data_IF_753058271587
#
_entry.id   IF_753058271587
#
_cell.length_a   1.000
_cell.length_b   1.000
_cell.length_c   1.000
_cell.angle_alpha   90.00
_cell.angle_beta   90.00
_cell.angle_gamma   90.00
#
_symmetry.space_group_name_H-M   'P 1'
#
loop_
_entity.id
_entity.type
_entity.pdbx_description
1 polymer ?
#
# COMPACT_ATOMS: atom_id res chain seq x y z
N UNK A 1 -2.02 -7.29 -6.50
CA UNK A 1 -2.88 -7.79 -5.73
C UNK A 1 -2.66 -9.80 -5.03
N UNK A 2 -3.10 -9.90 -4.09
CA UNK A 2 -3.04 -11.29 -3.30
C UNK A 2 -4.02 -11.47 -2.12
N UNK A 3 -4.71 -12.05 -2.03
CA UNK A 3 -5.26 -12.67 -1.13
C UNK A 3 -5.16 -14.23 -0.47
N UNK A 4 -5.17 -14.01 0.74
CA UNK A 4 -5.32 -15.53 1.35
C UNK A 4 -6.27 -14.88 2.66
N UNK A 5 -6.58 -16.37 3.34
CA UNK A 5 -7.34 -16.32 4.66
C UNK A 5 -8.13 -15.21 5.51
N UNK A 6 -9.04 -14.65 4.08
CA UNK A 6 -9.66 -13.02 4.45
C UNK A 6 -9.05 -12.32 4.45
N UNK A 7 -7.48 -12.29 4.13
CA UNK A 7 -6.84 -10.63 4.10
C UNK A 7 -6.04 -10.96 3.02
N UNK A 8 -6.25 -9.64 1.89
CA UNK A 8 -6.15 -8.81 1.13
C UNK A 8 -4.92 -7.85 0.99
N UNK A 9 -3.98 -7.77 -0.09
CA UNK A 9 -2.96 -7.00 0.17
C UNK A 9 -2.66 -6.63 -1.82
N UNK A 10 -3.47 -5.16 -1.72
CA UNK A 10 -2.67 -4.62 -2.67
C UNK A 10 -2.10 -3.80 -2.59
N UNK A 11 -0.69 -3.64 -3.92
CA UNK A 11 0.03 -2.98 -3.73
C UNK A 11 0.18 -2.00 -5.02
N UNK A 12 0.19 -0.24 -4.47
CA UNK A 12 0.64 0.36 -5.75
C UNK A 12 2.22 1.01 -5.81
N UNK A 13 2.26 0.84 -6.88
CA UNK A 13 4.00 1.15 -6.74
C UNK A 13 4.27 2.61 -7.55
N UNK A 14 4.24 3.75 -7.84
CA UNK A 14 4.48 4.95 -8.23
C UNK A 14 6.12 5.17 -8.65
N UNK A 15 6.10 5.27 -9.95
CA UNK A 15 7.77 6.17 -10.08
C UNK A 15 7.87 7.68 -8.88
N UNK A 16 8.79 7.77 -8.41
CA UNK A 16 8.87 8.76 -7.58
C UNK A 16 9.85 8.42 -6.64
N UNK A 17 10.66 9.40 -5.67
CA UNK A 17 11.38 8.99 -4.46
C UNK A 17 10.82 8.03 -3.64
N UNK A 18 11.35 7.62 -2.90
CA UNK A 18 10.83 6.45 -1.84
C UNK A 18 10.04 7.19 -1.12
N UNK A 19 8.69 6.57 -1.03
CA UNK A 19 7.63 7.08 0.18
C UNK A 19 6.84 5.65 0.44
N UNK A 20 6.71 5.34 1.48
CA UNK A 20 5.89 4.22 2.08
C UNK A 20 4.67 4.85 2.70
N UNK A 21 3.47 4.06 2.00
CA UNK A 21 2.30 4.15 2.85
C UNK A 21 1.51 3.15 3.05
N UNK A 22 0.80 2.56 4.68
CA UNK A 22 -0.22 1.62 4.79
C UNK A 22 -1.50 2.11 5.06
N UNK A 23 -2.28 1.50 4.20
CA UNK A 23 -3.89 1.83 5.00
C UNK A 23 -4.88 0.54 5.11
N UNK A 24 -4.64 -0.08 6.54
CA UNK A 24 -4.96 -0.71 6.97
C UNK A 24 -6.16 -0.54 7.31
N UNK A 25 -7.39 -1.58 6.32
CA UNK A 25 -8.96 -1.55 6.44
C UNK A 25 -9.12 -3.20 7.19
N UNK A 26 -9.72 -2.70 8.65
CA UNK A 26 -10.36 -3.98 9.25
C UNK A 26 -11.62 -4.05 8.87
N UNK A 27 -12.63 -4.74 8.26
CA UNK A 27 -13.93 -4.78 8.00
C UNK A 27 -14.94 -5.71 9.04
N UNK A 28 -16.02 -5.39 9.49
CA UNK A 28 -16.80 -5.82 10.68
C UNK A 28 -17.61 -5.39 10.86
N UNK A 29 -18.93 -6.58 10.33
CA UNK A 29 -20.28 -6.57 10.74
C UNK A 29 -20.84 -4.75 9.68
N UNK A 30 -20.32 -4.87 8.31
CA UNK A 30 -20.84 -3.55 7.76
C UNK A 30 -20.22 -2.45 7.85
N UNK A 31 -19.40 -2.42 9.03
CA UNK A 31 -18.64 -1.21 9.23
C UNK A 31 -16.96 -1.25 8.66
N UNK A 32 -16.02 -0.18 8.81
CA UNK A 32 -14.89 -0.29 8.66
C UNK A 32 -14.04 0.38 9.79
N UNK A 33 -13.07 -0.19 10.06
CA UNK A 33 -12.04 0.72 10.98
C UNK A 33 -10.65 0.64 9.97
N UNK A 34 -10.25 2.04 9.72
CA UNK A 34 -8.90 2.39 8.78
C UNK A 34 -8.00 2.64 9.72
N UNK A 35 -6.93 2.27 9.90
CA UNK A 35 -5.62 2.94 10.32
C UNK A 35 -4.34 3.07 8.79
N UNK A 36 -3.68 4.20 9.06
CA UNK A 36 -3.30 4.62 7.97
C UNK A 36 -1.56 4.98 8.52
N UNK A 37 -0.35 4.66 8.02
CA UNK A 37 0.62 5.14 8.14
C UNK A 37 1.70 5.25 7.37
N UNK A 38 2.45 6.53 7.07
CA UNK A 38 3.23 6.62 6.16
C UNK A 38 4.54 7.62 6.52
N UNK A 39 5.61 6.94 5.72
CA UNK A 39 6.74 7.59 5.80
C UNK A 39 6.91 8.74 4.27
N UNK A 40 6.86 9.79 4.38
CA UNK A 40 6.99 10.30 3.29
C UNK A 40 8.86 10.89 3.11
N UNK A 41 9.61 11.88 1.81
CA UNK A 41 10.63 11.63 1.67
C UNK A 41 10.77 13.21 2.82
N UNK A 42 12.09 13.03 3.48
CA UNK A 42 12.78 13.95 4.76
C UNK A 42 11.66 13.38 6.17
N UNK A 43 10.89 12.70 6.08
CA UNK A 43 10.32 12.19 7.58
C UNK A 43 11.32 11.20 8.10
N UNK A 44 12.49 11.44 7.97
CA UNK A 44 13.42 10.15 8.35
C UNK A 44 13.07 9.97 10.31
N UNK A 45 12.45 10.40 11.19
CA UNK A 45 12.38 10.40 12.92
C UNK A 45 10.85 9.61 13.02
N UNK A 46 9.98 10.05 11.84
CA UNK A 46 8.96 9.56 11.68
C UNK A 46 8.54 8.47 12.28
N UNK A 47 7.92 7.53 12.99
CA UNK A 47 7.47 6.06 13.72
C UNK A 47 6.20 5.61 13.24
N UNK A 48 5.81 4.84 13.09
CA UNK A 48 4.35 4.55 12.61
C UNK A 48 3.72 4.24 14.32
N UNK A 49 2.71 4.64 14.30
CA UNK A 49 1.69 4.98 15.77
C UNK A 49 0.21 4.25 15.57
N UNK A 50 -0.11 4.41 13.78
CA UNK A 50 -1.56 3.81 14.06
C UNK A 50 -1.82 2.88 13.43
N UNK A 51 -1.03 2.27 12.85
CA UNK A 51 -0.62 0.81 12.26
C UNK A 51 0.16 0.11 13.23
N UNK A 52 -0.22 -0.86 13.16
CA UNK A 52 0.52 -2.23 14.44
C UNK A 52 1.45 -2.98 13.47
N UNK A 53 2.22 -4.06 14.14
CA UNK A 53 2.94 -4.55 12.79
C UNK A 53 2.75 -4.69 11.64
N UNK A 54 1.65 -4.47 10.89
CA UNK A 54 1.48 -4.75 9.80
C UNK A 54 2.38 -3.84 8.86
N UNK A 55 2.33 -2.43 9.52
CA UNK A 55 3.55 -1.72 8.82
C UNK A 55 4.79 -1.81 8.34
N UNK A 56 5.54 -2.54 9.25
CA UNK A 56 6.76 -3.27 9.00
C UNK A 56 6.33 -4.66 8.24
N UNK A 57 5.66 -5.39 8.56
CA UNK A 57 5.57 -6.97 8.05
C UNK A 57 5.21 -6.30 6.30
N UNK A 58 4.59 -5.24 5.71
CA UNK A 58 4.49 -5.19 4.58
C UNK A 58 5.54 -4.68 3.80
N UNK A 59 5.96 -3.42 4.82
CA UNK A 59 7.14 -2.74 4.08
C UNK A 59 8.65 -3.56 4.03
N UNK A 60 8.93 -4.43 4.43
CA UNK A 60 10.29 -5.21 4.53
C UNK A 60 10.46 -5.88 2.29
N UNK A 61 9.02 -6.62 2.84
CA UNK A 61 9.63 -7.32 1.03
C UNK A 61 9.03 -6.06 0.36
N UNK A 62 8.34 -5.40 0.45
CA UNK A 62 8.66 -4.13 -0.50
C UNK A 62 9.69 -3.76 -1.19
N UNK A 63 10.94 -3.55 0.51
CA UNK A 63 12.19 -2.79 0.22
C UNK A 63 13.19 -4.15 -0.21
N UNK A 64 12.32 -5.97 -0.13
CA UNK A 64 13.94 -6.55 -0.82
C UNK A 64 13.88 -6.56 -1.92
N UNK A 65 12.40 -6.80 -2.68
CA UNK A 65 12.42 -6.21 -4.33
C UNK A 65 12.81 -5.07 -4.84
N UNK A 66 12.53 -4.07 -4.12
CA UNK A 66 13.38 -2.76 -4.71
C UNK A 66 14.92 -2.74 -4.68
N UNK A 67 15.09 -3.08 -3.62
CA UNK A 67 16.75 -3.36 -3.29
C UNK A 67 17.40 -4.62 -4.76
N UNK A 68 16.75 -5.44 -4.97
CA UNK A 68 17.10 -6.80 -6.04
C UNK A 68 16.93 -5.75 -6.94
N UNK A 69 15.97 -4.90 -7.94
CA UNK A 69 15.97 -4.11 -8.71
C UNK A 69 16.44 -3.21 -9.44
N UNK A 70 17.11 -2.92 -8.01
CA UNK A 70 17.79 -1.46 -7.67
C UNK A 70 17.16 -0.31 -8.23
N UNK A 71 16.00 -0.11 -7.82
CA UNK A 71 15.03 1.00 -8.44
C UNK A 71 14.42 1.84 -6.71
N UNK A 72 13.76 2.61 -7.13
CA UNK A 72 13.24 3.07 -6.05
C UNK A 72 11.53 3.68 -6.65
N UNK A 73 10.70 3.58 -5.86
CA UNK A 73 9.42 3.92 -5.76
C UNK A 73 8.67 4.46 -4.40
N UNK A 74 8.15 5.47 -4.98
CA UNK A 74 6.71 5.69 -3.82
C UNK A 74 5.65 4.37 -3.58
N UNK A 75 5.31 4.02 -2.47
CA UNK A 75 4.28 2.75 -2.48
C UNK A 75 3.18 3.11 -1.63
N UNK A 76 2.22 2.91 -1.94
CA UNK A 76 0.84 2.68 -1.34
C UNK A 76 0.50 1.65 -0.93
N UNK A 77 0.16 0.69 0.26
CA UNK A 77 -0.06 -0.31 0.33
C UNK A 77 -1.76 -0.35 0.90
N UNK A 78 -2.69 -1.53 0.41
CA UNK A 78 -4.03 -1.53 0.70
C UNK A 78 -4.51 -3.00 1.40
N UNK A 79 -4.11 -3.22 2.47
CA UNK A 79 -4.08 -3.76 3.78
C UNK A 79 -5.62 -4.40 4.19
N UNK A 80 -5.84 -5.17 3.59
CA UNK A 80 -7.95 -5.38 4.27
C UNK A 80 -8.22 -6.79 4.92
N UNK A 81 -8.33 -6.80 6.28
CA UNK A 81 -8.57 -7.65 7.21
C UNK A 81 -10.19 -7.68 6.58
N UNK A 82 -10.95 -8.93 6.18
CA UNK A 82 -12.30 -9.68 6.16
C UNK A 82 -12.62 -9.85 7.22
N UNK A 83 -13.75 -10.30 7.16
CA UNK A 83 -14.79 -11.12 8.13
C UNK A 83 -14.27 -12.27 7.95
N UNK A 84 -14.21 -13.27 8.81
CA UNK A 84 -13.43 -14.62 9.44
C UNK A 84 -11.88 -14.76 8.93
N UNK A 85 -11.17 -13.32 8.72
CA UNK A 85 -9.57 -13.52 9.13
C UNK A 85 -9.43 -14.35 10.16
N UNK A 86 -8.45 -14.92 10.31
CA UNK A 86 -7.51 -16.08 11.41
C UNK A 86 -6.53 -15.02 12.33
N UNK A 87 -6.45 -15.29 13.50
CA UNK A 87 -5.21 -14.53 14.36
C UNK A 87 -3.80 -15.01 14.30
N UNK A 88 -3.77 -15.46 12.88
CA UNK A 88 -1.90 -15.94 12.60
C UNK A 88 -1.02 -15.01 13.03
N UNK A 89 -1.14 -13.68 13.56
CA UNK A 89 -0.36 -12.76 13.64
C UNK A 89 0.07 -12.07 12.94
N UNK A 90 0.74 -11.09 12.59
CA UNK A 90 1.31 -10.05 11.77
C UNK A 90 2.12 -10.80 10.48
N UNK A 91 2.87 -11.69 10.48
CA UNK A 91 3.95 -12.62 9.63
C UNK A 91 2.65 -12.54 8.26
N UNK A 92 1.54 -12.72 8.41
CA UNK A 92 0.56 -13.25 7.03
C UNK A 92 0.46 -11.77 5.93
N UNK A 93 0.61 -10.78 7.12
CA UNK A 93 0.73 -9.69 5.62
C UNK A 93 2.07 -9.94 5.20
N UNK A 94 3.21 -10.27 5.54
CA UNK A 94 4.65 -10.41 4.91
C UNK A 94 4.31 -11.52 3.95
N UNK A 95 3.80 -12.37 4.06
CA UNK A 95 3.53 -13.69 3.13
C UNK A 95 2.81 -13.13 1.93
N UNK A 96 1.79 -12.46 2.37
CA UNK A 96 0.81 -12.40 1.04
C UNK A 96 1.28 -11.11 0.29
N UNK A 97 2.04 -10.41 1.01
CA UNK A 97 2.60 -9.35 0.26
C UNK A 97 4.09 -9.77 -0.73
N UNK A 98 4.74 -11.33 -0.13
CA UNK A 98 5.83 -11.64 -0.98
C UNK A 98 5.07 -12.33 -1.65
N UNK A 99 4.11 -13.27 -2.17
CA UNK A 99 3.13 -13.69 -2.99
C UNK A 99 2.80 -12.59 -4.32
N UNK A 100 2.36 -11.22 -3.69
CA UNK A 100 1.45 -10.34 -4.51
C UNK A 100 3.05 -9.92 -5.02
N UNK A 101 4.35 -9.91 -4.40
CA UNK A 101 5.11 -9.37 -5.42
C UNK A 101 6.07 -10.59 -5.87
N UNK A 102 5.72 -11.87 -5.73
CA UNK A 102 6.37 -12.76 -7.01
C UNK A 102 5.80 -12.83 -8.26
N UNK A 103 4.27 -12.35 -8.24
CA UNK A 103 4.46 -12.38 -9.64
C UNK A 103 4.22 -11.31 -10.59
N UNK A 104 4.13 -11.42 -12.05
CA UNK A 104 4.53 -9.96 -12.87
C UNK A 104 3.41 -8.94 -12.51
N UNK A 105 3.99 -7.58 -12.18
CA UNK A 105 2.81 -6.65 -11.50
C UNK A 105 2.10 -5.94 -12.96
N UNK A 106 1.04 -5.83 -13.09
CA UNK A 106 -0.04 -5.13 -13.93
C UNK A 106 0.48 -3.79 -14.28
N UNK A 107 0.98 -3.45 -15.58
CA UNK A 107 1.26 -2.16 -15.45
C UNK A 107 0.26 -1.00 -16.22
N UNK A 108 0.04 -0.03 -15.75
CA UNK A 108 -0.57 1.40 -16.13
C UNK A 108 0.19 2.19 -16.88
N UNK A 109 -0.23 3.07 -17.43
CA UNK A 109 0.21 3.97 -17.99
C UNK A 109 -0.39 5.71 -17.10
N UNK A 110 -1.21 5.77 -16.59
CA UNK A 110 -1.73 6.29 -15.73
C UNK A 110 -2.05 6.23 -14.55
N UNK A 111 -1.95 6.89 -13.25
CA UNK A 111 -2.50 6.78 -11.67
C UNK A 111 -4.03 6.71 -11.59
N UNK A 112 -4.95 7.04 -12.52
CA UNK A 112 -6.37 6.82 -12.38
C UNK A 112 -6.52 5.30 -12.68
N UNK A 113 -6.02 4.66 -13.98
CA UNK A 113 -6.30 3.50 -14.27
C UNK A 113 -5.75 2.25 -13.20
N UNK A 114 -4.72 2.77 -12.89
CA UNK A 114 -3.95 1.82 -11.93
C UNK A 114 -5.25 1.71 -10.50
N UNK A 115 -5.96 2.85 -10.09
CA UNK A 115 -6.55 3.17 -9.14
C UNK A 115 -7.69 2.70 -9.47
N UNK A 116 -8.19 2.68 -10.82
CA UNK A 116 -9.89 1.78 -11.18
C UNK A 116 -9.07 0.41 -10.80
N UNK A 117 -7.98 -0.15 -11.14
CA UNK A 117 -8.02 -1.61 -11.04
C UNK A 117 -7.49 -1.75 -9.06
N UNK A 118 -7.24 -1.06 -8.87
CA UNK A 118 -7.74 -1.21 -7.25
C UNK A 118 -8.93 -1.09 -6.50
N UNK A 119 -9.73 -0.33 -6.85
CA UNK A 119 -11.34 -0.67 -7.16
C UNK A 119 -11.96 -1.81 -7.53
N UNK A 120 -11.45 -2.70 -8.57
CA UNK A 120 -11.79 -3.71 -8.94
C UNK A 120 -11.53 -5.05 -7.63
N UNK A 121 -10.23 -4.41 -7.51
CA UNK A 121 -9.77 -5.73 -6.51
C UNK A 121 -9.44 -5.15 -5.14
N UNK A 122 -9.90 -4.35 -4.86
CA UNK A 122 -10.46 -4.48 -3.17
C UNK A 122 -11.92 -4.61 -3.11
N UNK A 123 -11.86 -4.77 -1.40
CA UNK A 123 -12.79 -5.33 -1.04
C UNK A 123 -13.76 -4.06 -0.86
N UNK A 124 -13.19 -2.59 0.27
CA UNK A 124 -13.51 -1.52 0.33
C UNK A 124 -13.67 -0.72 -0.42
N UNK A 125 -14.49 0.42 -0.96
CA UNK A 125 -14.59 1.19 -1.86
C UNK A 125 -13.80 2.26 -1.50
N UNK A 126 -12.38 2.75 -3.03
CA UNK A 126 -11.57 4.04 -2.52
C UNK A 126 -12.10 4.95 -2.05
N UNK A 127 -13.55 5.27 -2.11
CA UNK A 127 -13.92 6.83 -1.54
C UNK A 127 -13.42 6.87 0.54
N UNK A 128 -13.29 5.30 0.46
CA UNK A 128 -13.27 5.92 2.11
C UNK A 128 -11.52 5.98 2.64
N UNK A 129 -10.53 5.28 2.11
CA UNK A 129 -9.30 5.75 1.92
C UNK A 129 -8.43 6.32 1.46
N UNK A 130 -9.05 7.16 -0.20
CA UNK A 130 -8.42 7.66 -0.80
C UNK A 130 -8.08 9.40 -0.51
N UNK A 131 -9.01 9.76 0.48
CA UNK A 131 -8.61 11.16 0.61
C UNK A 131 -7.60 11.03 2.09
N UNK A 132 -7.37 9.95 2.64
CA UNK A 132 -6.29 9.36 3.69
C UNK A 132 -4.88 9.42 3.43
N UNK A 133 -4.80 9.45 2.48
CA UNK A 133 -3.10 8.31 1.39
C UNK A 133 -2.55 10.09 1.54
N UNK A 134 -1.38 10.03 2.11
CA UNK A 134 -0.45 11.21 1.66
C UNK A 134 0.33 10.95 0.40
N UNK A 135 0.67 9.55 0.43
CA UNK A 135 1.44 9.26 -0.77
C UNK A 135 0.53 9.70 -2.02
N UNK A 136 -1.06 9.69 -2.17
CA UNK A 136 -1.14 10.31 -3.20
C UNK A 136 -1.54 11.75 -3.33
N UNK A 137 -1.36 12.58 -2.53
CA UNK A 137 -1.63 13.47 -2.24
C UNK A 137 -0.42 14.11 -2.34
N UNK A 138 0.59 13.50 -1.96
CA UNK A 138 2.23 14.05 -2.72
C UNK A 138 2.21 13.85 -4.38
N UNK A 139 1.80 12.54 -4.59
CA UNK A 139 2.23 12.75 -5.85
C UNK A 139 1.17 13.54 -6.97
N UNK A 140 -0.07 14.08 -6.10
CA UNK A 140 -0.95 15.27 -6.91
C UNK A 140 -0.25 16.74 -6.70
N UNK A 141 0.26 16.95 -6.20
CA UNK A 141 0.82 18.29 -5.88
C UNK A 141 2.80 18.43 -6.07
N UNK A 142 3.28 17.24 -6.44
CA UNK A 142 4.58 17.08 -6.64
C UNK A 142 5.24 17.41 -7.82
N UNK A 143 5.08 18.54 -8.74
CA UNK A 143 5.82 18.95 -10.04
C UNK A 143 6.97 18.15 -9.87
N UNK A 144 7.42 17.65 -11.32
CA UNK A 144 8.77 16.80 -11.65
C UNK A 144 10.10 17.94 -12.44
N UNK A 145 10.92 17.57 -11.84
CA UNK A 145 11.82 18.47 -12.63
C UNK A 145 11.73 18.79 -14.08
N UNK A 146 11.28 17.46 -14.50
CA UNK A 146 11.03 16.69 -15.69
C UNK A 146 10.14 17.93 -16.68
N UNK A 147 8.89 18.54 -16.04
CA UNK A 147 8.04 19.50 -16.04
C UNK A 147 8.38 20.77 -16.80
N UNK A 148 9.80 21.14 -16.37
CA UNK A 148 10.25 22.21 -16.27
C UNK A 148 11.92 22.43 -17.24
N UNK A 149 11.78 21.30 -17.83
CA UNK A 149 12.77 21.20 -18.83
C UNK A 149 12.66 21.19 -20.11
#
# INVERSE_FOLDING_TARGET
>A
CFEAHYNRVAILMMPGPWCFEVIEIWRRFGSYRIYVDSELPGEVDKYPENVGGAYHALRLPILEKLYREKRQASILVIAEVGEGWIPLGVWRFREICRRALHYPPRKFNTLQEALDEIKKTTLTDPKYWRQLSRVLEFHKFQESITEFM
#
